data_IF_810039780525
#
_entry.id   IF_810039780525
#
_cell.length_a   1.000
_cell.length_b   1.000
_cell.length_c   1.000
_cell.angle_alpha   90.00
_cell.angle_beta   90.00
_cell.angle_gamma   90.00
#
_symmetry.space_group_name_H-M   'P 1'
#
loop_
_entity.id
_entity.type
_entity.pdbx_description
1 polymer ?
#
# COMPACT_ATOMS: atom_id res chain seq x y z
N UNK A 1 0.89 -15.46 -14.81
CA UNK A 1 2.12 -15.46 -13.54
C UNK A 1 3.38 -14.78 -13.30
N UNK A 2 3.86 -14.73 -14.22
CA UNK A 2 5.11 -13.63 -14.40
C UNK A 2 4.78 -12.60 -14.77
N UNK A 3 3.77 -11.91 -15.21
CA UNK A 3 3.25 -10.74 -15.29
C UNK A 3 2.69 -10.35 -13.33
N UNK A 4 2.46 -11.18 -12.88
CA UNK A 4 1.70 -10.53 -11.79
C UNK A 4 2.98 -10.73 -10.63
N UNK A 5 4.11 -11.60 -10.73
CA UNK A 5 5.21 -11.53 -9.89
C UNK A 5 5.95 -10.07 -10.47
N UNK A 6 6.28 -9.70 -11.77
CA UNK A 6 6.92 -8.73 -12.28
C UNK A 6 5.93 -7.55 -11.37
N UNK A 7 4.83 -7.42 -11.42
CA UNK A 7 4.14 -6.35 -10.55
C UNK A 7 3.94 -6.31 -9.13
N UNK A 8 4.29 -7.64 -8.42
CA UNK A 8 4.33 -7.76 -7.36
C UNK A 8 5.91 -7.02 -6.78
N UNK A 9 7.11 -6.79 -7.80
CA UNK A 9 8.34 -6.79 -7.53
C UNK A 9 8.56 -5.24 -7.83
N UNK A 10 7.71 -4.61 -8.52
CA UNK A 10 7.33 -3.32 -8.98
C UNK A 10 6.76 -2.42 -7.67
N UNK A 11 5.70 -3.27 -7.06
CA UNK A 11 4.91 -2.74 -5.84
C UNK A 11 6.01 -2.55 -4.82
N UNK A 12 6.91 -3.42 -4.82
CA UNK A 12 7.98 -3.59 -3.67
C UNK A 12 8.67 -2.73 -4.08
N UNK A 13 9.05 -2.14 -4.93
CA UNK A 13 10.14 -1.15 -5.39
C UNK A 13 9.68 0.29 -4.91
N UNK A 14 8.57 0.46 -5.63
CA UNK A 14 7.61 1.56 -5.21
C UNK A 14 7.49 2.13 -3.69
N UNK A 15 7.26 0.68 -3.07
CA UNK A 15 7.01 0.46 -1.61
C UNK A 15 8.56 1.14 -1.01
N UNK A 16 9.41 0.93 -1.28
CA UNK A 16 11.27 0.82 -0.77
C UNK A 16 11.42 2.33 -1.20
N UNK A 17 10.90 3.02 -2.50
CA UNK A 17 11.55 4.45 -2.81
C UNK A 17 10.64 5.56 -2.03
N UNK A 18 9.44 5.06 -2.26
CA UNK A 18 8.39 6.55 -1.76
C UNK A 18 7.44 5.72 -0.49
N UNK A 19 7.33 4.74 0.34
CA UNK A 19 6.81 4.32 1.55
C UNK A 19 7.18 5.49 2.54
N UNK A 20 6.10 5.56 3.03
CA UNK A 20 5.97 6.48 4.72
C UNK A 20 6.06 5.51 5.68
N UNK A 21 7.69 5.22 5.94
CA UNK A 21 7.74 4.24 6.73
C UNK A 21 6.78 4.05 8.05
N UNK A 22 7.14 5.96 8.81
CA UNK A 22 6.69 6.16 10.00
C UNK A 22 4.70 6.09 10.04
N UNK A 23 3.75 5.90 9.06
CA UNK A 23 2.61 6.42 8.92
C UNK A 23 2.76 4.63 8.71
N UNK A 24 3.16 3.69 8.22
CA UNK A 24 3.40 2.14 7.72
C UNK A 24 2.98 1.67 9.00
N UNK A 25 4.15 1.98 10.26
CA UNK A 25 4.05 1.61 11.61
C UNK A 25 3.17 2.06 12.41
N UNK A 26 2.95 3.33 12.62
CA UNK A 26 1.71 3.44 12.97
C UNK A 26 0.52 3.01 12.90
N UNK A 27 -0.14 2.57 11.83
CA UNK A 27 -1.39 1.75 11.31
C UNK A 27 -0.97 0.38 10.60
N UNK A 28 0.10 -0.08 11.57
CA UNK A 28 -0.17 -1.61 11.11
C UNK A 28 -0.88 -2.45 11.09
N UNK A 29 -1.51 -2.33 12.59
CA UNK A 29 -2.82 -3.14 12.68
C UNK A 29 -4.40 -2.70 11.35
N UNK A 30 -4.27 -1.04 11.02
CA UNK A 30 -5.56 -1.05 9.98
C UNK A 30 -4.78 -1.46 8.62
N UNK A 31 -3.43 -1.52 8.38
CA UNK A 31 -2.71 -1.90 6.45
C UNK A 31 -2.69 -3.78 7.28
N UNK A 32 -2.55 -4.22 8.60
CA UNK A 32 -2.70 -5.80 8.08
C UNK A 32 -4.41 -5.93 7.70
N UNK A 33 -5.19 -5.02 8.99
CA UNK A 33 -6.62 -5.55 8.48
C UNK A 33 -7.07 -5.47 7.03
N UNK A 34 -6.51 -3.75 6.29
CA UNK A 34 -6.37 -3.93 5.10
C UNK A 34 -6.28 -5.10 3.92
N UNK A 35 -5.20 -5.07 3.70
CA UNK A 35 -3.75 -6.32 3.58
C UNK A 35 -4.94 -8.22 3.30
N UNK A 36 -5.35 -7.89 5.12
CA UNK A 36 -5.63 -9.64 4.87
C UNK A 36 -7.54 -9.60 4.53
N UNK A 37 -8.04 -8.08 4.16
CA UNK A 37 -9.35 -8.01 3.81
C UNK A 37 -10.18 -8.34 5.05
N UNK A 38 -9.51 -7.85 6.13
CA UNK A 38 -10.18 -8.21 7.47
C UNK A 38 -11.04 -6.78 8.39
N UNK A 39 -10.57 -5.47 8.02
CA UNK A 39 -11.62 -4.53 7.79
C UNK A 39 -12.61 -4.34 7.42
N UNK A 40 -14.34 -3.50 7.72
CA UNK A 40 -15.35 -3.08 7.11
C UNK A 40 -16.12 -4.21 6.85
N UNK A 41 -16.68 -3.92 5.91
CA UNK A 41 -18.04 -4.86 5.43
C UNK A 41 -17.80 -5.63 4.38
N UNK A 42 -16.39 -5.63 4.10
CA UNK A 42 -15.82 -6.70 2.97
C UNK A 42 -14.85 -8.10 3.50
N UNK A 43 -15.57 -8.53 4.98
CA UNK A 43 -14.81 -9.48 5.71
C UNK A 43 -15.12 -10.67 4.99
N UNK A 44 -14.03 -10.99 4.23
CA UNK A 44 -13.69 -12.48 2.98
C UNK A 44 -13.16 -13.41 3.86
N UNK A 45 -13.63 -14.54 3.22
CA UNK A 45 -12.72 -15.91 3.41
C UNK A 45 -10.92 -15.36 3.10
N UNK A 46 -9.86 -16.17 3.70
CA UNK A 46 -8.47 -15.58 3.38
C UNK A 46 -8.26 -16.29 1.85
N UNK A 47 -9.22 -17.56 1.20
CA UNK A 47 -9.48 -18.02 0.10
C UNK A 47 -9.69 -16.63 -1.13
N UNK A 48 -10.37 -16.36 -0.50
CA UNK A 48 -10.95 -14.71 -1.43
C UNK A 48 -10.23 -13.69 -1.27
N UNK A 49 -9.71 -13.30 -0.05
CA UNK A 49 -9.05 -12.49 -0.19
C UNK A 49 -7.36 -13.07 -1.03
N UNK A 50 -6.39 -14.26 -1.49
CA UNK A 50 -5.65 -14.35 -2.45
C UNK A 50 -6.26 -13.64 -3.68
N UNK A 51 -7.39 -14.33 -3.98
CA UNK A 51 -7.98 -14.11 -5.63
C UNK A 51 -7.88 -12.81 -5.57
N UNK A 52 -8.77 -12.00 -4.68
CA UNK A 52 -8.53 -10.52 -4.91
C UNK A 52 -7.34 -10.02 -4.92
N UNK A 53 -6.41 -10.30 -4.35
CA UNK A 53 -4.79 -9.34 -4.54
C UNK A 53 -4.29 -10.31 -5.60
N UNK A 54 -4.62 -11.44 -6.33
CA UNK A 54 -3.98 -11.84 -7.68
C UNK A 54 -4.16 -11.10 -9.03
N UNK A 55 -5.88 -10.63 -9.03
CA UNK A 55 -6.58 -9.85 -9.48
C UNK A 55 -6.17 -8.19 -9.37
N UNK A 56 -5.73 -7.69 -8.08
CA UNK A 56 -5.64 -6.41 -7.91
C UNK A 56 -3.93 -6.16 -8.83
N UNK A 57 -3.30 -7.51 -9.02
CA UNK A 57 -1.86 -7.20 -9.06
C UNK A 57 -1.79 -7.52 -10.71
N UNK A 58 -2.61 -7.99 -11.28
CA UNK A 58 -2.67 -7.81 -12.62
C UNK A 58 -2.44 -6.46 -12.95
N UNK A 59 -2.91 -5.33 -12.42
CA UNK A 59 -3.42 -4.17 -12.37
C UNK A 59 -2.92 -3.05 -11.09
N UNK A 60 -1.32 -3.07 -10.52
CA UNK A 60 -0.74 -2.36 -9.60
C UNK A 60 -1.48 -1.16 -9.46
N UNK A 61 -1.69 -0.51 -10.77
CA UNK A 61 -1.43 0.84 -10.73
C UNK A 61 -2.43 1.53 -9.94
N UNK A 62 -4.09 0.44 -9.66
CA UNK A 62 -5.20 0.96 -8.75
C UNK A 62 -4.77 0.67 -7.22
N UNK A 63 -3.63 -0.21 -6.81
CA UNK A 63 -3.35 -0.71 -5.77
C UNK A 63 -2.02 0.60 -5.18
N UNK A 64 -1.33 1.04 -5.90
CA UNK A 64 -0.81 1.65 -5.87
C UNK A 64 -1.39 2.98 -5.71
N UNK A 65 -1.80 3.94 -6.50
CA UNK A 65 -3.25 4.55 -6.19
C UNK A 65 -4.03 4.83 -4.70
N UNK A 66 -4.58 3.96 -4.35
CA UNK A 66 -4.55 3.43 -3.06
C UNK A 66 -3.83 4.06 -1.68
N UNK A 67 -2.62 3.43 -2.02
CA UNK A 67 -1.32 3.36 -1.01
C UNK A 67 -1.28 5.20 -1.30
N UNK A 68 -1.13 5.93 -2.37
CA UNK A 68 -0.59 7.18 -1.97
C UNK A 68 -2.14 7.71 -1.59
N UNK A 69 -3.16 7.47 -2.01
CA UNK A 69 -4.55 8.32 -1.17
C UNK A 69 -4.35 8.09 0.22
N UNK A 70 -3.94 6.68 1.10
CA UNK A 70 -4.25 6.44 2.17
C UNK A 70 -2.91 7.50 2.55
N UNK A 71 -1.72 7.83 1.97
CA UNK A 71 -0.62 8.42 2.62
C UNK A 71 0.64 7.33 2.86
N UNK A 72 0.60 5.80 2.87
CA UNK A 72 1.63 5.23 2.82
C UNK A 72 2.29 5.19 1.69
N UNK A 73 2.31 5.36 0.42
CA UNK A 73 3.18 6.03 -0.31
C UNK A 73 3.21 7.61 -0.19
N UNK A 74 4.64 8.17 -0.88
CA UNK A 74 4.11 9.80 -0.63
C UNK A 74 4.30 10.17 -1.92
N UNK A 75 3.84 11.00 -2.50
CA UNK A 75 3.56 11.57 -3.73
C UNK A 75 4.94 11.72 -4.37
N UNK A 76 4.95 10.78 -5.69
CA UNK A 76 6.59 11.70 -6.70
C UNK A 76 6.31 13.06 -6.64
N UNK A 77 5.53 14.21 -6.51
CA UNK A 77 5.69 15.61 -6.22
C UNK A 77 6.42 16.10 -4.65
N UNK A 78 6.27 14.95 -3.68
CA UNK A 78 7.21 15.59 -2.62
C UNK A 78 8.47 14.44 -2.50
N UNK A 79 9.65 15.32 -2.86
CA UNK A 79 10.89 14.77 -2.92
C UNK A 79 11.84 15.44 -1.77
N UNK A 80 11.39 16.05 -1.07
CA UNK A 80 11.89 17.01 0.20
C UNK A 80 12.17 16.34 1.54
N UNK A 81 12.94 16.27 2.14
CA UNK A 81 12.54 15.63 3.69
C UNK A 81 11.69 16.66 4.48
N UNK A 82 11.87 17.63 4.58
CA UNK A 82 11.05 18.40 5.76
C UNK A 82 9.63 18.37 5.23
N UNK A 83 9.32 18.24 3.91
CA UNK A 83 7.74 18.08 3.64
C UNK A 83 7.36 16.72 3.96
N UNK A 84 7.91 15.88 4.16
CA UNK A 84 7.47 14.60 4.62
C UNK A 84 7.67 14.44 6.33
N UNK A 85 8.08 15.25 6.95
CA UNK A 85 8.44 15.25 8.28
C UNK A 85 7.27 16.24 8.80
N UNK A 86 6.77 16.86 7.98
CA UNK A 86 5.97 18.16 8.03
C UNK A 86 4.36 17.05 8.23
N UNK A 87 4.29 16.37 6.87
CA UNK A 87 3.44 15.82 6.83
C UNK A 87 3.22 14.64 8.05
N UNK A 88 4.09 14.16 8.58
CA UNK A 88 4.24 13.16 9.56
C UNK A 88 4.68 13.58 11.32
N UNK A 89 4.39 14.98 11.08
CA UNK A 89 4.12 15.99 12.60
C UNK A 89 2.53 15.14 13.35
N UNK A 90 1.59 14.73 12.31
CA UNK A 90 0.42 14.53 12.85
C UNK A 90 0.07 13.19 12.94
N UNK A 91 1.04 12.38 13.22
CA UNK A 91 0.98 10.95 13.46
C UNK A 91 2.03 10.68 14.83
#
# INVERSE_FOLDING_TARGET
MIKVFSNLIKLFLVLRERGNWKLIRHSQKQLGSFIFCRAGLNQMSPIRAIFYWYRLLKGPEVLIWRLETFGFLFSPEIVSDQAKDHLNSYL
#
